data_IF_264728731949
#
_entry.id   IF_264728731949
#
_cell.length_a   1.000
_cell.length_b   1.000
_cell.length_c   1.000
_cell.angle_alpha   90.00
_cell.angle_beta   90.00
_cell.angle_gamma   90.00
#
_symmetry.space_group_name_H-M   'P 1'
#
loop_
_entity.id
_entity.type
_entity.pdbx_description
1 polymer ?
#
# COMPACT_ATOMS: atom_id res chain seq x y z
N UNK A 1 39.74 9.01 -11.18
CA UNK A 1 39.56 8.33 -12.27
C UNK A 1 38.21 7.54 -11.47
N UNK A 2 36.72 8.31 -11.58
CA UNK A 2 35.89 7.31 -11.48
C UNK A 2 35.01 6.80 -12.34
N UNK A 3 34.80 5.51 -12.39
CA UNK A 3 34.68 4.34 -12.68
C UNK A 3 33.54 4.36 -13.23
N UNK A 4 32.44 4.64 -14.11
CA UNK A 4 30.84 4.65 -15.03
C UNK A 4 30.19 3.22 -14.21
N UNK A 5 29.36 3.69 -13.75
CA UNK A 5 28.36 2.95 -13.01
C UNK A 5 27.21 2.36 -14.36
N UNK A 6 27.56 2.70 -15.23
CA UNK A 6 26.78 2.64 -16.51
C UNK A 6 25.77 1.32 -16.70
N UNK A 7 25.72 0.31 -15.71
CA UNK A 7 25.34 -1.30 -16.06
C UNK A 7 24.36 -1.75 -15.03
N UNK A 8 24.18 -1.21 -14.07
CA UNK A 8 23.18 -1.80 -13.28
C UNK A 8 21.77 -0.79 -13.51
N UNK A 9 21.53 0.05 -14.21
CA UNK A 9 20.59 0.45 -14.53
C UNK A 9 19.35 0.26 -15.45
N UNK A 10 20.00 -0.45 -16.17
CA UNK A 10 19.02 -1.33 -17.87
C UNK A 10 18.18 -2.46 -17.29
N UNK A 11 18.01 -2.96 -15.34
CA UNK A 11 17.27 -3.83 -15.32
C UNK A 11 16.00 -3.27 -15.65
N UNK A 12 15.33 -4.26 -16.19
CA UNK A 12 13.72 -3.61 -16.17
C UNK A 12 12.92 -4.32 -14.85
N UNK A 13 11.96 -4.06 -14.49
CA UNK A 13 11.20 -4.29 -13.78
C UNK A 13 9.48 -4.10 -13.90
N UNK A 14 8.28 -5.07 -13.50
CA UNK A 14 7.16 -5.00 -13.80
C UNK A 14 6.45 -4.23 -12.51
N UNK A 15 5.87 -2.79 -12.59
CA UNK A 15 4.69 -2.29 -12.21
C UNK A 15 3.93 -3.52 -11.61
N UNK A 16 3.54 -4.02 -10.32
CA UNK A 16 2.37 -4.57 -9.47
C UNK A 16 1.21 -4.21 -10.34
N UNK A 17 0.79 -3.09 -10.48
CA UNK A 17 -0.27 -2.19 -10.35
C UNK A 17 -0.74 -2.22 -11.67
N UNK A 18 -0.13 -2.33 -12.59
CA UNK A 18 -0.75 -1.66 -13.90
C UNK A 18 -0.11 -3.05 -15.23
N UNK A 19 1.05 -3.71 -14.48
CA UNK A 19 1.92 -4.98 -15.34
C UNK A 19 2.88 -4.05 -16.08
N UNK A 20 3.09 -2.65 -16.38
CA UNK A 20 3.87 -1.54 -17.30
C UNK A 20 5.27 -2.24 -16.56
N UNK A 21 6.09 -2.27 -17.50
CA UNK A 21 8.06 -2.32 -17.30
C UNK A 21 8.57 -1.21 -18.03
N UNK A 22 9.38 -1.19 -16.66
CA UNK A 22 10.17 0.26 -16.27
C UNK A 22 11.16 -0.07 -15.91
N UNK A 23 12.02 1.17 -16.24
CA UNK A 23 13.79 0.87 -15.72
C UNK A 23 13.71 0.63 -13.92
N UNK A 24 14.28 0.26 -13.62
CA UNK A 24 14.51 0.04 -12.39
C UNK A 24 14.72 1.18 -11.41
N UNK A 25 15.32 2.24 -12.06
CA UNK A 25 15.74 3.48 -11.64
C UNK A 25 14.83 4.31 -11.41
N UNK A 26 13.42 4.07 -12.67
CA UNK A 26 12.37 4.89 -12.20
C UNK A 26 11.69 4.30 -11.59
N UNK A 27 11.61 3.19 -11.38
CA UNK A 27 10.47 2.53 -10.25
C UNK A 27 10.45 2.60 -8.63
N UNK A 28 9.21 2.98 -8.05
CA UNK A 28 9.28 2.78 -6.47
C UNK A 28 9.15 1.51 -6.37
N UNK A 29 10.16 1.45 -4.83
CA UNK A 29 9.69 -0.11 -4.30
C UNK A 29 8.31 0.17 -3.32
N UNK A 30 7.58 -0.78 -3.19
CA UNK A 30 6.42 -1.22 -2.59
C UNK A 30 6.87 -1.88 -1.27
N UNK A 31 6.45 -1.48 -0.08
CA UNK A 31 6.55 -2.44 0.98
C UNK A 31 5.36 -2.94 0.88
N UNK A 32 4.79 -4.00 1.26
CA UNK A 32 3.57 -4.55 1.66
C UNK A 32 3.21 -4.65 3.29
N UNK A 33 4.52 -4.60 3.88
CA UNK A 33 4.33 -4.74 5.42
C UNK A 33 4.64 -3.14 6.24
N UNK A 34 4.63 -2.32 5.45
CA UNK A 34 4.89 -1.01 6.07
C UNK A 34 6.20 -0.67 6.75
N UNK A 35 7.33 -1.87 6.48
CA UNK A 35 8.77 -0.80 7.38
C UNK A 35 9.82 -0.88 6.55
N UNK A 36 9.46 0.79 6.31
CA UNK A 36 10.70 1.36 5.39
C UNK A 36 12.01 0.98 6.07
N UNK A 37 12.20 1.02 7.77
CA UNK A 37 13.44 0.62 7.83
C UNK A 37 14.33 -0.56 7.86
N UNK A 38 13.70 -1.60 8.16
CA UNK A 38 14.85 -2.96 7.90
C UNK A 38 14.24 -3.07 6.52
N UNK A 39 15.18 -3.81 5.59
CA UNK A 39 15.61 -4.20 4.68
C UNK A 39 16.24 -5.23 4.50
N UNK A 40 16.24 -5.96 5.65
CA UNK A 40 17.19 -7.03 5.85
C UNK A 40 16.36 -8.29 4.96
N UNK A 41 16.36 -9.23 4.32
CA UNK A 41 15.88 -10.47 3.89
C UNK A 41 14.55 -10.00 3.18
N UNK A 42 14.04 -8.80 2.91
CA UNK A 42 13.00 -8.26 2.30
C UNK A 42 13.27 -8.78 0.72
N UNK A 43 12.30 -9.02 0.39
CA UNK A 43 11.95 -8.68 -1.71
C UNK A 43 10.93 -7.41 -1.47
N UNK A 44 11.48 -6.69 -2.19
CA UNK A 44 10.68 -5.66 -2.38
C UNK A 44 9.78 -5.17 -3.46
N UNK A 45 8.47 -5.23 -3.83
CA UNK A 45 7.97 -4.99 -4.72
C UNK A 45 7.86 -3.70 -5.50
N UNK A 46 7.36 -3.33 -6.83
CA UNK A 46 7.75 -2.12 -7.96
C UNK A 46 6.31 -1.49 -8.53
N UNK A 47 6.50 -0.55 -8.45
CA UNK A 47 5.49 0.60 -8.96
C UNK A 47 6.08 1.59 -10.09
N UNK A 48 5.16 2.03 -10.75
CA UNK A 48 5.62 3.39 -11.67
C UNK A 48 5.39 4.59 -10.66
N UNK A 49 5.89 5.78 -10.97
CA UNK A 49 5.45 6.33 -10.29
C UNK A 49 3.99 6.89 -10.50
N UNK A 50 3.27 7.07 -11.45
CA UNK A 50 1.70 7.09 -11.34
C UNK A 50 0.77 6.27 -10.31
N UNK A 51 0.75 5.14 -10.62
CA UNK A 51 0.20 4.10 -9.65
C UNK A 51 1.11 4.32 -7.73
N UNK A 52 2.30 4.75 -7.94
CA UNK A 52 2.94 4.92 -6.90
C UNK A 52 2.28 6.14 -6.07
N UNK A 53 1.96 7.45 -7.00
CA UNK A 53 1.40 8.64 -6.36
C UNK A 53 -0.45 8.42 -6.17
N UNK A 54 -0.43 7.58 -7.05
CA UNK A 54 -2.22 6.84 -6.27
C UNK A 54 -2.32 6.10 -5.51
N UNK A 55 -1.38 6.02 -4.51
CA UNK A 55 -1.39 5.03 -3.62
C UNK A 55 -2.31 5.35 -2.34
N UNK A 56 -3.43 4.82 -1.63
CA UNK A 56 -3.92 5.29 -0.17
C UNK A 56 -2.48 5.12 0.72
N UNK A 57 -1.56 5.82 1.34
CA UNK A 57 -0.48 5.92 2.08
C UNK A 57 -0.80 5.63 3.76
N UNK A 58 -2.24 5.68 4.05
CA UNK A 58 -3.02 4.93 5.38
C UNK A 58 -2.02 4.13 5.71
N UNK A 59 -1.64 4.04 6.78
CA UNK A 59 -1.69 3.00 7.69
C UNK A 59 -2.51 1.82 7.76
N UNK A 60 -2.00 0.55 6.92
CA UNK A 60 -2.61 -0.78 7.15
C UNK A 60 -2.90 -1.62 8.65
N UNK A 61 -2.50 -1.27 9.57
CA UNK A 61 -2.09 -1.98 10.77
C UNK A 61 -3.64 -2.43 11.30
N UNK A 62 -3.54 -3.34 11.68
CA UNK A 62 -4.89 -4.31 12.04
C UNK A 62 -6.42 -3.76 11.25
N UNK A 63 -5.82 -3.36 9.97
CA UNK A 63 -6.90 -3.12 8.94
C UNK A 63 -7.74 -4.42 8.35
N UNK A 64 -6.60 -5.76 8.08
CA UNK A 64 -7.11 -7.05 7.38
C UNK A 64 -7.95 -7.66 8.85
N UNK A 65 -7.26 -7.53 10.03
CA UNK A 65 -7.76 -8.24 11.06
C UNK A 65 -9.17 -7.68 11.54
N UNK A 66 -9.68 -6.37 11.63
CA UNK A 66 -10.78 -5.35 11.73
C UNK A 66 -11.71 -5.96 9.81
N UNK A 67 -11.51 -6.77 9.13
CA UNK A 67 -12.09 -6.85 7.99
C UNK A 67 -12.49 -8.13 8.55
N UNK A 68 -11.43 -9.12 8.37
CA UNK A 68 -12.22 -10.64 8.92
C UNK A 68 -12.87 -10.50 10.12
N UNK A 69 -13.02 -10.03 10.90
CA UNK A 69 -14.00 -9.66 12.26
C UNK A 69 -15.04 -9.24 11.36
N UNK A 70 -15.22 -8.55 10.43
CA UNK A 70 -16.77 -7.86 10.41
C UNK A 70 -17.31 -8.73 9.19
N UNK A 71 -16.49 -9.50 8.66
CA UNK A 71 -16.88 -10.58 7.25
C UNK A 71 -17.59 -11.64 7.83
N UNK A 72 -18.23 -12.17 7.19
CA UNK A 72 -19.17 -13.24 7.85
C UNK A 72 -19.77 -13.90 6.19
N UNK A 73 -19.83 -15.15 5.98
CA UNK A 73 -20.75 -15.75 4.97
C UNK A 73 -22.17 -15.18 4.81
N UNK A 74 -22.41 -14.43 4.19
CA UNK A 74 -23.81 -13.85 3.69
C UNK A 74 -24.15 -12.52 3.80
N UNK A 75 -22.84 -12.14 3.91
CA UNK A 75 -23.12 -9.97 4.37
C UNK A 75 -23.37 -9.70 2.84
N UNK A 76 -24.60 -9.00 2.43
CA UNK A 76 -24.06 -7.97 1.25
C UNK A 76 -23.02 -7.13 1.65
N UNK A 77 -22.61 -6.40 0.52
CA UNK A 77 -21.76 -5.42 0.56
C UNK A 77 -22.03 -4.42 1.29
N UNK A 78 -23.34 -3.54 1.35
CA UNK A 78 -24.00 -2.70 2.03
C UNK A 78 -24.10 -2.97 3.77
N UNK A 79 -24.22 -3.57 4.03
CA UNK A 79 -24.19 -4.36 5.26
C UNK A 79 -22.72 -4.54 6.00
N UNK A 80 -21.92 -5.31 5.24
CA UNK A 80 -20.62 -5.16 5.33
C UNK A 80 -19.80 -3.47 5.62
N UNK A 81 -20.00 -2.81 4.59
CA UNK A 81 -19.22 -1.26 4.76
C UNK A 81 -20.01 -0.45 5.99
N UNK A 82 -21.37 -0.56 6.24
CA UNK A 82 -21.66 -0.09 7.41
C UNK A 82 -21.31 -0.79 9.10
N UNK A 83 -21.14 -1.95 8.83
CA UNK A 83 -20.33 -2.25 9.94
C UNK A 83 -19.01 -2.14 10.15
N UNK A 84 -17.88 -1.69 8.80
CA UNK A 84 -17.13 -1.65 9.15
C UNK A 84 -17.03 0.03 9.68
N UNK A 85 -17.72 0.79 9.08
CA UNK A 85 -17.71 2.13 9.36
C UNK A 85 -18.08 2.62 10.68
N UNK A 86 -19.11 1.53 11.48
CA UNK A 86 -19.66 1.38 12.87
C UNK A 86 -18.33 1.33 13.52
N UNK A 87 -17.54 0.32 13.42
CA UNK A 87 -16.48 -0.20 14.11
C UNK A 87 -15.22 0.73 13.63
N UNK A 88 -14.79 1.22 13.48
CA UNK A 88 -14.05 2.41 12.77
C UNK A 88 -14.69 3.61 13.58
N UNK A 89 -15.84 3.83 13.66
CA UNK A 89 -16.17 5.27 14.63
C UNK A 89 -16.05 5.06 15.64
N UNK A 90 -16.43 3.59 16.67
CA UNK A 90 -16.51 3.29 17.58
C UNK A 90 -14.38 3.46 18.06
N UNK A 91 -13.55 3.03 17.76
CA UNK A 91 -12.55 2.62 17.76
C UNK A 91 -11.64 4.32 17.61
N UNK A 92 -12.02 4.93 16.68
CA UNK A 92 -11.19 6.70 16.31
C UNK A 92 -12.22 7.37 16.33
N UNK A 93 -13.30 7.48 16.48
CA UNK A 93 -14.40 8.62 16.22
C UNK A 93 -14.74 8.86 14.59
N UNK A 94 -15.60 9.96 15.13
CA UNK A 94 -15.85 10.38 13.66
C UNK A 94 -14.94 10.91 12.68
N UNK A 95 -14.91 10.07 11.43
CA UNK A 95 -13.71 10.40 10.47
C UNK A 95 -13.93 12.39 10.23
N UNK A 96 -14.99 12.50 10.13
CA UNK A 96 -15.47 13.82 9.81
C UNK A 96 -15.04 15.19 10.94
N UNK A 97 -14.90 14.29 12.12
CA UNK A 97 -14.33 15.47 13.30
C UNK A 97 -12.75 15.71 13.00
N UNK A 98 -11.72 15.12 12.42
CA UNK A 98 -10.66 15.52 12.21
C UNK A 98 -9.97 16.00 11.47
N UNK A 99 -10.68 16.18 9.98
CA UNK A 99 -10.34 17.00 8.81
C UNK A 99 -10.20 18.55 9.24
N UNK A 100 -11.07 18.90 10.53
CA UNK A 100 -11.28 20.50 10.87
C UNK A 100 -10.23 20.85 11.80
N UNK A 101 -9.20 19.97 12.31
CA UNK A 101 -8.31 19.95 13.23
C UNK A 101 -7.03 20.89 12.30
#
# INVERSE_FOLDING_TARGET
>A
MWRSRSNRDRKTVVCIACGDSLLRSDAREYDKEGDRWDRHGKEFEHLCKECHDELCHQPRAELESLLLSIESDEVSRESFLRRYFDAVEEEYGSADAEERS
#
